data_IF_630918366615
#
_entry.id   IF_630918366615
#
_cell.length_a   1.000
_cell.length_b   1.000
_cell.length_c   1.000
_cell.angle_alpha   90.00
_cell.angle_beta   90.00
_cell.angle_gamma   90.00
#
_symmetry.space_group_name_H-M   'P 1'
#
loop_
_entity.id
_entity.type
_entity.pdbx_description
1 polymer ?
#
# COMPACT_ATOMS: atom_id res chain seq x y z
N UNK A 1 23.99 -31.26 1.85
CA UNK A 1 23.31 -32.36 2.74
C UNK A 1 23.67 -33.15 3.71
N UNK A 2 24.65 -32.14 4.46
CA UNK A 2 24.90 -32.72 6.17
C UNK A 2 24.00 -31.70 7.07
N UNK A 3 23.67 -30.46 6.16
CA UNK A 3 22.88 -29.09 7.01
C UNK A 3 21.41 -29.56 6.88
N UNK A 4 20.86 -30.19 5.97
CA UNK A 4 19.34 -30.71 6.21
C UNK A 4 18.91 -31.41 6.99
N UNK A 5 19.70 -32.45 7.35
CA UNK A 5 19.52 -33.47 8.33
C UNK A 5 19.64 -33.19 9.72
N UNK A 6 20.65 -31.88 9.95
CA UNK A 6 20.22 -31.13 11.44
C UNK A 6 19.18 -30.13 11.23
N UNK A 7 18.87 -29.94 10.56
CA UNK A 7 17.25 -28.95 10.72
C UNK A 7 15.90 -29.96 10.66
N UNK A 8 15.54 -31.23 9.99
CA UNK A 8 15.07 -32.34 10.62
C UNK A 8 14.88 -32.90 11.52
N UNK A 9 16.33 -33.34 11.71
CA UNK A 9 16.47 -33.83 13.37
C UNK A 9 16.06 -32.76 14.20
N UNK A 10 15.99 -31.36 14.71
CA UNK A 10 16.02 -30.24 15.00
C UNK A 10 14.48 -30.35 15.05
N UNK A 11 13.38 -30.09 14.23
CA UNK A 11 12.47 -30.21 14.26
C UNK A 11 11.60 -31.27 14.84
N UNK A 12 12.09 -32.50 14.65
CA UNK A 12 12.17 -34.24 15.37
C UNK A 12 11.68 -33.78 16.83
N UNK A 13 12.68 -33.41 17.19
CA UNK A 13 13.53 -33.15 18.34
C UNK A 13 12.62 -32.09 19.44
N UNK A 14 12.20 -31.13 18.13
CA UNK A 14 10.87 -29.70 18.93
C UNK A 14 9.63 -30.43 18.90
N UNK A 15 9.16 -31.42 17.91
CA UNK A 15 7.75 -32.14 18.07
C UNK A 15 7.83 -33.25 19.14
N UNK A 16 8.76 -33.79 19.58
CA UNK A 16 9.09 -34.91 20.95
C UNK A 16 8.65 -34.08 21.93
N UNK A 17 9.56 -33.26 21.74
CA UNK A 17 9.69 -32.42 23.38
C UNK A 17 7.89 -31.76 24.02
N UNK A 18 7.58 -31.14 22.91
CA UNK A 18 6.09 -31.14 23.23
C UNK A 18 4.70 -32.16 23.74
N UNK A 19 5.23 -33.34 23.93
CA UNK A 19 4.24 -34.03 24.62
C UNK A 19 3.29 -34.59 23.53
N UNK A 20 3.43 -34.35 22.60
CA UNK A 20 1.82 -34.33 21.52
C UNK A 20 1.31 -35.85 21.25
N UNK A 21 2.57 -36.41 21.07
CA UNK A 21 2.15 -37.99 20.34
C UNK A 21 3.05 -39.01 20.87
N UNK A 22 2.79 -40.44 21.82
CA UNK A 22 3.56 -41.70 21.56
C UNK A 22 3.43 -42.11 20.43
N UNK A 23 4.79 -42.07 20.38
CA UNK A 23 5.02 -43.16 18.30
C UNK A 23 4.60 -44.78 19.16
N UNK A 24 3.78 -45.39 17.55
CA UNK A 24 4.14 -46.61 17.70
C UNK A 24 3.95 -46.41 15.95
N UNK A 25 5.20 -47.45 15.35
CA UNK A 25 5.65 -47.56 14.42
C UNK A 25 5.44 -47.49 12.96
N UNK A 26 3.76 -46.99 13.06
CA UNK A 26 3.17 -46.74 11.72
C UNK A 26 3.03 -45.09 11.34
N UNK A 27 3.38 -44.49 12.47
CA UNK A 27 3.38 -42.83 12.27
C UNK A 27 4.71 -42.49 11.32
N UNK A 28 5.87 -43.36 11.43
CA UNK A 28 6.86 -43.00 10.64
C UNK A 28 6.67 -42.91 9.17
N UNK A 29 5.91 -44.57 8.89
CA UNK A 29 5.82 -44.46 7.35
C UNK A 29 4.35 -43.38 7.03
N UNK A 30 3.97 -42.92 7.70
CA UNK A 30 2.81 -41.92 7.62
C UNK A 30 3.91 -40.53 7.04
N UNK A 31 4.03 -39.92 7.84
CA UNK A 31 5.19 -38.99 7.46
C UNK A 31 5.93 -38.87 6.53
N UNK A 32 6.57 -40.20 5.76
CA UNK A 32 7.10 -40.53 4.85
C UNK A 32 6.43 -40.75 3.80
N UNK A 33 4.76 -41.09 4.01
CA UNK A 33 4.01 -41.23 2.63
C UNK A 33 3.33 -40.02 1.95
N UNK A 34 3.30 -38.80 2.82
CA UNK A 34 2.84 -37.54 2.82
C UNK A 34 4.54 -36.37 1.99
N UNK A 35 5.79 -36.77 2.48
CA UNK A 35 6.75 -36.13 2.16
C UNK A 35 7.10 -36.91 0.74
N UNK A 36 6.11 -36.64 -0.36
CA UNK A 36 7.03 -36.69 -1.85
C UNK A 36 8.16 -35.52 -1.79
N UNK A 37 9.12 -35.75 -1.77
CA UNK A 37 10.48 -35.21 -2.12
C UNK A 37 10.35 -34.71 -3.90
N UNK A 38 9.41 -34.35 -4.18
CA UNK A 38 8.93 -33.17 -5.39
C UNK A 38 10.06 -31.94 -4.68
N UNK A 39 11.12 -31.81 -5.94
CA UNK A 39 11.76 -30.31 -5.87
C UNK A 39 11.10 -29.50 -5.90
N UNK A 40 10.47 -29.08 -5.02
CA UNK A 40 9.56 -27.55 -5.29
C UNK A 40 10.26 -26.54 -6.08
N UNK A 41 9.87 -26.15 -7.30
CA UNK A 41 10.23 -24.90 -8.44
C UNK A 41 11.02 -23.68 -7.37
N UNK A 42 12.40 -23.09 -7.54
CA UNK A 42 12.84 -21.70 -7.15
C UNK A 42 11.15 -20.91 -6.96
N UNK A 43 11.03 -20.86 -8.03
CA UNK A 43 9.85 -19.86 -8.59
C UNK A 43 8.59 -20.02 -7.37
N UNK A 44 8.25 -21.29 -7.42
CA UNK A 44 7.09 -21.20 -6.35
C UNK A 44 7.43 -21.08 -4.87
N UNK A 45 8.63 -21.52 -4.26
CA UNK A 45 9.08 -20.95 -3.28
C UNK A 45 9.18 -19.55 -2.96
N UNK A 46 9.62 -18.40 -4.03
CA UNK A 46 9.91 -17.32 -3.62
C UNK A 46 8.09 -16.73 -3.93
N UNK A 47 7.17 -17.05 -4.68
CA UNK A 47 5.85 -16.55 -4.93
C UNK A 47 4.99 -17.08 -3.15
N UNK A 48 5.48 -18.25 -2.78
CA UNK A 48 5.31 -18.51 -1.05
C UNK A 48 5.82 -17.09 -0.48
N UNK A 49 6.69 -16.67 -0.60
CA UNK A 49 7.67 -16.28 0.41
C UNK A 49 6.98 -14.43 0.13
N UNK A 50 6.58 -13.93 -1.35
CA UNK A 50 5.82 -13.39 -1.59
C UNK A 50 4.23 -12.79 -0.53
N UNK A 51 3.86 -14.04 -0.96
CA UNK A 51 2.40 -14.49 -0.46
C UNK A 51 2.44 -14.02 1.24
N UNK A 52 3.55 -14.90 2.23
CA UNK A 52 3.59 -14.39 3.56
C UNK A 52 4.25 -13.02 3.81
N UNK A 53 4.83 -12.40 2.98
CA UNK A 53 5.81 -11.00 3.43
C UNK A 53 3.82 -10.02 3.20
N UNK A 54 3.22 -10.28 1.99
CA UNK A 54 1.93 -9.64 1.56
C UNK A 54 0.88 -9.78 2.89
N UNK A 55 0.36 -11.15 3.29
CA UNK A 55 -0.36 -11.16 4.35
C UNK A 55 0.10 -10.60 6.12
N UNK A 56 1.27 -10.71 6.31
CA UNK A 56 1.93 -9.85 7.21
C UNK A 56 1.90 -8.41 7.27
N UNK A 57 2.23 -8.06 6.44
CA UNK A 57 1.54 -6.25 5.95
C UNK A 57 -0.13 -6.32 5.53
N UNK A 58 -1.03 -7.23 5.16
CA UNK A 58 -2.66 -7.25 5.55
C UNK A 58 -3.07 -7.21 7.29
N UNK A 59 -2.42 -8.32 7.18
CA UNK A 59 -2.51 -8.18 9.00
C UNK A 59 -1.74 -7.32 10.41
N UNK A 60 -0.98 -6.45 10.07
CA UNK A 60 -0.42 -5.68 10.54
C UNK A 60 -1.43 -3.90 10.10
N UNK A 61 -1.44 -3.85 9.25
CA UNK A 61 -2.28 -2.97 8.82
C UNK A 61 -3.67 -2.59 9.72
N UNK A 62 -4.39 -4.18 9.69
CA UNK A 62 -5.87 -3.87 9.82
C UNK A 62 -5.80 -4.01 11.58
N UNK A 63 -4.82 -4.59 12.06
CA UNK A 63 -4.46 -4.82 13.38
C UNK A 63 -4.37 -3.33 14.12
N UNK A 64 -3.47 -2.55 13.33
CA UNK A 64 -2.63 -1.08 13.82
C UNK A 64 -4.47 -0.02 13.56
N UNK A 65 -5.51 -0.36 12.67
CA UNK A 65 -6.48 0.86 12.53
C UNK A 65 -7.30 0.02 13.47
N UNK A 66 -7.31 -1.18 14.00
CA UNK A 66 -8.63 -1.80 15.00
C UNK A 66 -8.11 -0.99 16.35
N UNK A 67 -6.68 -0.98 16.55
CA UNK A 67 -6.20 -0.29 17.73
C UNK A 67 -6.39 1.47 17.76
N UNK A 68 -6.17 1.69 16.62
CA UNK A 68 -6.29 3.13 16.68
C UNK A 68 -7.83 3.93 15.88
N UNK A 69 -8.79 2.68 16.17
CA UNK A 69 -9.89 2.91 15.89
C UNK A 69 -10.56 4.00 16.09
N UNK A 70 -10.61 4.87 17.63
CA UNK A 70 -11.14 6.04 17.69
C UNK A 70 -10.48 7.00 17.16
N UNK A 71 -9.26 7.20 16.81
CA UNK A 71 -8.27 8.42 16.13
C UNK A 71 -8.58 8.04 14.61
N UNK A 72 -9.06 7.30 14.06
CA UNK A 72 -9.27 7.02 12.84
C UNK A 72 -11.36 7.84 12.78
N UNK A 73 -11.89 7.40 13.38
CA UNK A 73 -13.12 8.26 13.76
C UNK A 73 -13.09 9.68 13.63
N UNK A 74 -12.41 10.29 14.88
CA UNK A 74 -12.09 11.65 14.75
C UNK A 74 -10.90 12.25 13.48
N UNK A 75 -10.68 11.43 12.66
CA UNK A 75 -9.87 11.59 11.42
C UNK A 75 -11.12 12.05 10.08
N UNK A 76 -12.23 10.74 10.55
CA UNK A 76 -13.60 11.10 9.13
C UNK A 76 -14.02 12.05 9.59
N UNK A 77 -13.93 12.67 11.09
CA UNK A 77 -15.22 13.84 11.34
C UNK A 77 -14.07 15.29 10.55
N UNK A 78 -12.96 15.30 11.41
CA UNK A 78 -12.18 16.40 10.63
C UNK A 78 -12.27 16.62 9.12
N UNK A 79 -12.18 15.22 8.58
CA UNK A 79 -12.58 15.24 7.26
C UNK A 79 -13.55 15.67 6.56
N UNK A 80 -14.61 15.38 7.33
CA UNK A 80 -16.05 15.79 7.04
C UNK A 80 -16.20 17.37 6.97
N UNK A 81 -16.05 17.71 8.54
CA UNK A 81 -15.87 19.57 8.70
C UNK A 81 -14.99 20.57 7.78
N UNK A 82 -13.76 19.48 7.53
CA UNK A 82 -12.90 20.09 6.22
C UNK A 82 -14.11 20.57 5.17
N UNK A 83 -15.06 19.86 4.32
CA UNK A 83 -15.47 19.19 3.21
C UNK A 83 -16.66 20.64 3.30
N UNK A 84 -16.99 20.11 4.49
CA UNK A 84 -18.44 21.10 4.91
C UNK A 84 -18.44 22.66 4.24
N UNK A 85 -17.03 23.24 5.48
CA UNK A 85 -17.13 24.38 5.32
C UNK A 85 -16.03 24.44 3.58
N UNK A 86 -15.34 23.66 2.67
CA UNK A 86 -14.70 24.16 1.30
C UNK A 86 -15.87 24.10 0.36
N UNK A 87 -17.19 23.36 1.06
CA UNK A 87 -18.32 23.61 0.02
C UNK A 87 -19.10 24.50 0.33
N UNK A 88 -19.10 25.63 1.16
CA UNK A 88 -19.58 26.87 1.72
C UNK A 88 -19.66 27.67 0.18
N UNK A 89 -18.60 27.57 -0.56
CA UNK A 89 -18.36 28.43 -2.28
C UNK A 89 -18.61 27.87 -3.11
N UNK A 90 -19.71 27.76 -4.01
CA UNK A 90 -19.86 27.29 -5.21
C UNK A 90 -19.21 26.84 -6.35
N UNK A 91 -18.28 27.67 -6.24
CA UNK A 91 -17.20 28.03 -7.16
C UNK A 91 -16.07 27.02 -6.81
N UNK A 92 -16.00 26.18 -5.59
CA UNK A 92 -15.02 25.06 -5.01
C UNK A 92 -15.76 24.06 -5.14
N UNK A 93 -16.81 23.72 -5.16
CA UNK A 93 -17.23 22.33 -5.83
C UNK A 93 -16.31 21.54 -7.28
N UNK A 94 -16.31 22.68 -8.03
CA UNK A 94 -15.30 21.76 -9.24
C UNK A 94 -13.76 21.56 -8.84
N UNK A 95 -13.40 22.27 -8.24
CA UNK A 95 -12.24 21.13 -7.54
C UNK A 95 -11.90 20.31 -7.07
N UNK A 96 -12.97 20.71 -5.55
CA UNK A 96 -13.55 19.43 -4.83
C UNK A 96 -13.34 18.31 -5.59
N UNK A 97 -14.60 18.10 -6.58
CA UNK A 97 -15.05 17.03 -7.22
C UNK A 97 -14.24 16.39 -8.31
N UNK A 98 -12.92 17.47 -8.57
CA UNK A 98 -12.15 16.95 -9.63
C UNK A 98 -11.53 16.04 -8.53
N UNK A 99 -10.48 16.46 -7.38
CA UNK A 99 -9.84 15.64 -6.44
C UNK A 99 -10.96 14.06 -5.81
N UNK A 100 -12.09 14.54 -5.73
CA UNK A 100 -12.72 13.70 -5.10
C UNK A 100 -12.48 12.56 -6.51
N UNK A 101 -13.10 12.68 -7.53
CA UNK A 101 -13.11 11.77 -8.52
C UNK A 101 -11.75 11.02 -8.79
N UNK A 102 -10.58 11.59 -8.44
CA UNK A 102 -9.88 11.53 -8.78
C UNK A 102 -8.98 10.19 -7.41
N UNK A 103 -9.80 10.64 -6.23
CA UNK A 103 -9.24 9.31 -5.29
C UNK A 103 -10.46 7.88 -5.69
N UNK A 104 -11.33 8.61 -6.54
CA UNK A 104 -12.49 7.16 -6.85
C UNK A 104 -11.81 6.49 -7.57
N UNK A 105 -11.34 7.10 -8.57
CA UNK A 105 -10.86 6.38 -9.89
C UNK A 105 -9.64 5.62 -9.35
N UNK A 106 -8.55 5.93 -8.58
CA UNK A 106 -7.56 5.32 -7.99
C UNK A 106 -8.34 3.78 -7.43
N UNK A 107 -9.72 4.13 -6.66
CA UNK A 107 -9.95 3.37 -5.79
C UNK A 107 -10.38 2.39 -6.68
N UNK A 108 -11.09 2.44 -7.97
CA UNK A 108 -11.94 1.52 -8.97
C UNK A 108 -10.64 0.87 -10.28
N UNK A 109 -9.56 1.35 -10.04
CA UNK A 109 -8.32 1.03 -10.39
C UNK A 109 -7.41 0.11 -9.91
N UNK A 110 -7.62 0.58 -8.23
CA UNK A 110 -7.11 -1.33 -7.42
C UNK A 110 -8.19 -2.50 -7.56
N UNK A 111 -9.82 -1.85 -6.91
CA UNK A 111 -10.10 -3.32 -7.55
C UNK A 111 -9.97 -3.89 -8.65
N UNK A 112 -10.38 -3.13 -9.24
CA UNK A 112 -10.21 -3.63 -10.81
C UNK A 112 -8.92 -4.80 -11.12
N UNK A 113 -7.91 -3.88 -10.76
CA UNK A 113 -6.10 -4.65 -11.05
C UNK A 113 -6.87 -6.01 -9.97
N UNK A 114 -6.92 -6.38 -9.21
CA UNK A 114 -7.38 -7.35 -8.40
C UNK A 114 -8.27 -8.40 -8.41
N UNK A 115 -9.10 -8.15 -9.13
CA UNK A 115 -10.63 -8.67 -9.78
C UNK A 115 -9.71 -9.54 -11.01
N UNK A 116 -8.95 -8.71 -11.88
CA UNK A 116 -7.85 -8.84 -13.15
C UNK A 116 -7.03 -10.16 -12.82
N UNK A 117 -6.12 -9.88 -11.68
CA UNK A 117 -5.51 -10.80 -10.74
C UNK A 117 -6.37 -12.39 -10.85
N UNK A 118 -7.36 -12.06 -9.87
CA UNK A 118 -7.85 -12.97 -9.25
C UNK A 118 -8.41 -14.18 -10.90
N UNK A 119 -8.87 -13.53 -11.41
CA UNK A 119 -9.64 -14.42 -12.82
C UNK A 119 -8.90 -14.74 -13.64
N UNK A 120 -7.84 -14.14 -13.78
CA UNK A 120 -6.26 -14.24 -14.49
C UNK A 120 -5.28 -15.72 -13.93
N UNK A 121 -5.22 -15.81 -12.67
CA UNK A 121 -4.93 -17.30 -12.17
C UNK A 121 -5.94 -18.14 -11.97
N UNK A 122 -7.19 -17.91 -12.00
CA UNK A 122 -8.17 -18.82 -12.19
C UNK A 122 -8.06 -19.58 -13.55
N UNK A 123 -8.39 -18.73 -14.58
CA UNK A 123 -8.53 -19.14 -15.78
C UNK A 123 -7.08 -19.43 -16.68
N UNK A 124 -6.26 -19.43 -15.47
CA UNK A 124 -4.76 -20.25 -16.00
C UNK A 124 -4.87 -21.76 -15.43
N UNK A 125 -4.77 -21.89 -14.42
CA UNK A 125 -5.42 -22.96 -13.56
C UNK A 125 -6.19 -23.81 -14.73
N UNK A 126 -7.40 -23.26 -14.79
CA UNK A 126 -8.22 -24.03 -15.89
C UNK A 126 -8.00 -24.63 -16.77
N UNK A 127 -7.04 -23.75 -17.87
CA UNK A 127 -6.38 -23.98 -19.00
C UNK A 127 -5.50 -25.03 -18.86
N UNK A 128 -4.82 -24.88 -17.78
CA UNK A 128 -3.78 -26.17 -17.46
C UNK A 128 -4.32 -27.64 -17.35
N UNK A 129 -5.44 -27.44 -16.72
CA UNK A 129 -6.22 -28.49 -16.83
C UNK A 129 -6.29 -29.30 -17.76
N UNK A 130 -7.23 -28.01 -18.62
CA UNK A 130 -7.88 -28.41 -19.90
C UNK A 130 -6.97 -29.38 -21.25
N UNK A 131 -5.38 -28.51 -21.32
CA UNK A 131 -4.44 -28.94 -21.87
C UNK A 131 -3.61 -30.05 -21.66
N UNK A 132 -3.29 -29.76 -20.62
CA UNK A 132 -2.15 -30.78 -19.87
C UNK A 132 -2.30 -32.09 -19.31
N UNK A 133 -3.86 -32.02 -18.78
CA UNK A 133 -4.95 -33.18 -18.03
C UNK A 133 -3.68 -32.79 -16.33
N UNK A 134 -3.00 -32.29 -16.34
CA UNK A 134 -2.40 -31.78 -14.91
C UNK A 134 -2.96 -30.85 -14.43
N UNK A 135 -3.52 -31.02 -12.87
CA UNK A 135 -3.74 -30.26 -12.20
C UNK A 135 -2.40 -29.28 -11.81
N UNK A 136 -2.99 -27.67 -11.88
CA UNK A 136 -1.91 -27.00 -11.31
C UNK A 136 -2.65 -25.82 -10.27
N UNK A 137 -2.13 -25.59 -9.24
CA UNK A 137 -2.68 -24.68 -8.42
C UNK A 137 -2.76 -23.49 -8.86
N UNK A 138 -4.03 -22.43 -8.75
CA UNK A 138 -3.63 -21.12 -9.16
C UNK A 138 -2.77 -19.76 -8.15
N UNK A 139 -2.49 -20.56 -7.27
CA UNK A 139 -1.92 -19.78 -5.70
C UNK A 139 -0.69 -20.98 -5.72
N UNK A 140 0.96 -20.12 -5.91
CA UNK A 140 1.41 -21.56 -5.22
C UNK A 140 1.94 -21.47 -3.79
N UNK A 141 0.89 -21.37 -2.92
CA UNK A 141 0.45 -21.54 -1.58
C UNK A 141 1.08 -23.17 -1.66
N UNK A 142 1.52 -23.76 -0.69
CA UNK A 142 1.70 -24.77 0.04
C UNK A 142 0.35 -25.55 -0.23
N UNK A 143 0.27 -26.58 -0.74
CA UNK A 143 -1.19 -27.57 -0.61
C UNK A 143 -0.50 -29.02 -0.39
N UNK A 144 0.82 -28.84 -0.04
CA UNK A 144 1.92 -30.02 1.10
C UNK A 144 1.11 -31.04 1.60
N UNK A 145 -0.02 -30.93 2.38
CA UNK A 145 -0.53 -31.31 3.30
C UNK A 145 -2.13 -31.89 2.91
N UNK A 146 -2.32 -31.38 1.89
CA UNK A 146 -3.27 -31.76 1.21
C UNK A 146 -3.76 -33.24 0.51
N UNK A 147 -4.65 -34.05 1.33
CA UNK A 147 -4.87 -35.38 0.44
C UNK A 147 -5.33 -35.43 -0.95
N UNK A 148 -5.20 -36.03 -1.87
CA UNK A 148 -5.35 -35.92 -3.36
C UNK A 148 -6.80 -35.98 -3.54
N UNK A 149 -7.55 -36.07 -2.56
CA UNK A 149 -9.38 -36.25 -2.64
C UNK A 149 -9.68 -34.84 -2.27
N UNK A 150 -8.79 -34.34 -1.83
CA UNK A 150 -9.76 -33.29 -1.44
C UNK A 150 -8.54 -31.72 -2.13
N UNK A 151 -7.90 -32.22 -3.38
CA UNK A 151 -7.25 -31.00 -4.25
C UNK A 151 -8.56 -29.88 -3.97
N UNK A 152 -9.52 -30.20 -4.86
CA UNK A 152 -10.38 -29.39 -5.57
C UNK A 152 -11.21 -28.80 -4.25
N UNK A 153 -11.45 -29.00 -2.95
CA UNK A 153 -11.63 -28.08 -1.65
C UNK A 153 -10.55 -27.25 -1.37
N UNK A 154 -9.13 -27.75 -1.63
CA UNK A 154 -8.04 -26.43 -0.91
C UNK A 154 -7.92 -25.59 -2.36
N UNK A 155 -8.66 -25.98 -3.50
CA UNK A 155 -8.90 -24.68 -4.41
C UNK A 155 -9.55 -23.88 -4.09
N UNK A 156 -10.64 -23.90 -3.93
CA UNK A 156 -11.60 -22.87 -3.64
C UNK A 156 -11.39 -22.52 -2.24
N UNK A 157 -11.10 -22.87 -1.38
CA UNK A 157 -10.47 -22.34 -0.04
C UNK A 157 -9.34 -21.23 -0.63
N UNK A 158 -8.26 -21.45 -1.34
CA UNK A 158 -7.32 -20.87 -2.02
C UNK A 158 -7.75 -19.34 -2.54
N UNK A 159 -8.65 -19.85 -3.58
CA UNK A 159 -9.40 -18.90 -4.37
C UNK A 159 -10.28 -17.79 -3.35
N UNK A 160 -10.82 -18.21 -2.57
CA UNK A 160 -11.83 -17.72 -1.23
C UNK A 160 -10.52 -16.91 -0.12
N UNK A 161 -10.18 -17.40 -0.14
CA UNK A 161 -8.80 -16.56 0.88
C UNK A 161 -8.55 -15.72 -0.03
N UNK A 162 -7.99 -15.90 -1.02
CA UNK A 162 -6.61 -14.69 -1.80
C UNK A 162 -8.11 -13.26 -2.73
N UNK A 163 -9.15 -13.78 -2.40
CA UNK A 163 -10.23 -12.46 -3.10
C UNK A 163 -10.78 -12.14 -1.86
N UNK A 164 -10.53 -12.56 -0.85
CA UNK A 164 -11.00 -11.88 0.43
C UNK A 164 -10.07 -11.13 1.01
N UNK A 165 -8.77 -11.04 0.92
CA UNK A 165 -7.57 -11.33 1.30
C UNK A 165 -7.21 -9.37 0.59
N UNK A 166 -7.32 -9.78 -0.68
CA UNK A 166 -6.99 -8.54 -1.57
C UNK A 166 -8.02 -7.49 -1.97
N UNK A 167 -9.33 -7.73 -1.86
CA UNK A 167 -10.01 -6.86 -1.56
C UNK A 167 -10.06 -5.81 -0.01
N UNK A 168 -10.24 -7.01 0.92
CA UNK A 168 -9.42 -5.88 2.14
C UNK A 168 -8.77 -4.78 2.40
N UNK A 169 -7.61 -5.45 1.44
CA UNK A 169 -6.57 -4.39 1.00
C UNK A 169 -6.69 -3.75 -0.05
N UNK A 170 -7.32 -3.43 -1.26
CA UNK A 170 -7.88 -2.55 -2.25
C UNK A 170 -8.80 -1.59 -1.47
N UNK A 171 -9.88 -2.12 -0.74
CA UNK A 171 -10.61 -1.38 0.10
C UNK A 171 -9.87 -0.35 1.18
N UNK A 172 -8.94 -0.81 1.77
CA UNK A 172 -8.32 0.28 2.59
C UNK A 172 -6.84 1.15 2.09
N UNK A 173 -6.30 0.48 0.99
CA UNK A 173 -5.93 1.79 0.17
C UNK A 173 -6.70 2.40 -0.27
N UNK A 174 -7.71 2.05 -0.96
CA UNK A 174 -8.58 3.26 -1.43
C UNK A 174 -8.82 4.36 -0.56
N UNK A 175 -9.26 3.75 0.87
CA UNK A 175 -9.65 4.94 1.72
C UNK A 175 -8.38 5.93 2.52
N UNK A 176 -7.00 5.51 2.37
CA UNK A 176 -6.06 6.09 2.76
C UNK A 176 -5.49 7.03 1.05
N UNK A 177 -6.25 6.47 0.70
CA UNK A 177 -5.65 7.47 -0.89
C UNK A 177 -6.42 8.49 -0.84
N UNK A 178 -7.88 8.20 -0.62
CA UNK A 178 -9.21 9.41 -0.81
C UNK A 178 -8.45 10.71 0.10
N UNK A 179 -8.48 10.13 1.55
CA UNK A 179 -8.22 11.16 2.48
C UNK A 179 -6.66 12.09 1.83
N UNK A 180 -5.71 11.66 1.19
CA UNK A 180 -4.80 12.12 1.17
C UNK A 180 -5.19 13.23 0.04
N UNK A 181 -5.95 12.71 -1.14
CA UNK A 181 -6.52 13.41 -1.86
C UNK A 181 -7.13 14.51 -1.50
N UNK A 182 -8.16 14.53 0.10
CA UNK A 182 -8.91 15.42 0.31
C UNK A 182 -7.94 16.54 0.39
N UNK A 183 -6.62 16.08 1.36
CA UNK A 183 -5.55 17.07 2.10
C UNK A 183 -5.41 18.25 0.93
N UNK A 184 -4.77 17.19 -0.41
CA UNK A 184 -4.21 17.94 -1.29
C UNK A 184 -5.56 18.43 -2.30
N UNK A 185 -6.61 18.44 -2.42
CA UNK A 185 -7.90 19.18 -2.80
C UNK A 185 -8.02 20.71 -1.97
N UNK A 186 -8.05 20.36 -0.29
CA UNK A 186 -7.92 21.29 0.64
C UNK A 186 -6.89 22.52 0.35
N UNK A 187 -5.88 22.11 0.12
CA UNK A 187 -4.92 22.93 -0.60
C UNK A 187 -4.94 23.45 -1.65
N UNK A 188 -5.55 22.77 -2.66
CA UNK A 188 -5.58 23.25 -3.80
C UNK A 188 -6.78 24.66 -3.61
N UNK A 189 -7.77 24.60 -3.33
CA UNK A 189 -8.82 25.50 -2.95
C UNK A 189 -8.37 26.87 -1.80
N UNK A 190 -7.51 26.60 -0.81
CA UNK A 190 -6.32 27.67 -0.30
C UNK A 190 -5.70 28.12 -1.15
N UNK A 191 -5.06 27.40 -1.95
CA UNK A 191 -4.29 28.10 -2.83
C UNK A 191 -4.77 29.10 -4.09
N UNK A 192 -5.99 28.66 -4.54
CA UNK A 192 -7.06 29.46 -4.92
C UNK A 192 -7.91 30.53 -4.49
N UNK A 193 -8.08 30.37 -3.46
CA UNK A 193 -8.55 31.71 -1.99
C UNK A 193 -7.49 32.53 -1.98
N UNK A 194 -6.49 32.20 -1.99
CA UNK A 194 -5.47 33.45 -1.92
C UNK A 194 -5.22 34.34 -3.38
N UNK A 195 -5.24 33.28 -4.09
CA UNK A 195 -4.75 34.05 -5.65
C UNK A 195 -5.99 35.00 -5.99
N UNK A 196 -7.35 34.23 -5.98
CA UNK A 196 -8.64 34.95 -6.16
C UNK A 196 -8.70 36.31 -5.57
N UNK A 197 -7.58 37.03 -4.96
CA UNK A 197 -8.01 38.29 -3.81
C UNK A 197 -7.97 39.80 -4.18
N UNK A 198 -8.85 40.42 -3.87
CA UNK A 198 -8.99 42.10 -4.34
C UNK A 198 -7.59 42.45 -3.81
N UNK A 199 -7.27 43.55 -3.68
CA UNK A 199 -6.00 44.54 -3.72
C UNK A 199 -6.68 45.18 -1.99
N UNK A 200 -7.86 45.03 -1.31
CA UNK A 200 -8.37 46.01 -0.23
C UNK A 200 -8.45 44.70 0.49
N UNK A 201 -7.72 45.30 1.99
CA UNK A 201 -7.75 44.61 3.07
C UNK A 201 -9.11 43.84 3.63
N UNK A 202 -8.95 42.52 3.63
CA UNK A 202 -10.32 41.86 3.99
C UNK A 202 -10.19 40.69 5.23
N UNK A 203 -10.51 40.82 6.37
CA UNK A 203 -10.08 40.53 7.54
C UNK A 203 -10.91 39.30 7.89
N UNK A 204 -12.27 38.97 7.33
CA UNK A 204 -12.75 37.51 7.27
C UNK A 204 -12.28 36.83 6.50
N UNK A 205 -11.66 37.26 5.08
CA UNK A 205 -11.05 36.60 4.32
C UNK A 205 -9.39 35.75 4.84
N UNK A 206 -8.54 36.98 5.90
CA UNK A 206 -7.56 36.29 6.61
C UNK A 206 -7.57 35.59 6.92
N UNK A 207 -8.84 35.58 8.10
CA UNK A 207 -8.89 34.53 9.00
C UNK A 207 -9.40 32.94 8.56
N UNK A 208 -10.49 33.25 7.81
CA UNK A 208 -10.42 32.09 6.72
C UNK A 208 -9.70 31.40 6.11
N UNK A 209 -8.76 31.81 5.54
CA UNK A 209 -7.35 31.23 5.01
C UNK A 209 -6.43 30.40 5.75
N UNK A 210 -6.64 31.23 6.97
CA UNK A 210 -5.71 31.08 7.98
C UNK A 210 -6.40 30.05 8.78
N UNK A 211 -7.33 29.73 9.41
CA UNK A 211 -8.14 28.50 9.96
C UNK A 211 -8.07 27.66 9.49
N UNK A 212 -8.37 27.62 7.75
CA UNK A 212 -8.72 26.23 6.91
C UNK A 212 -6.72 25.89 6.65
N UNK A 213 -5.72 26.62 6.27
CA UNK A 213 -4.74 26.01 6.33
C UNK A 213 -4.11 25.28 7.78
N UNK A 214 -4.59 25.96 9.06
CA UNK A 214 -4.47 25.30 10.33
C UNK A 214 -5.20 24.27 10.25
N UNK A 215 -6.30 23.62 9.88
CA UNK A 215 -6.85 23.01 9.63
C UNK A 215 -6.27 21.60 8.88
N UNK A 216 -6.38 22.11 7.90
CA UNK A 216 -5.36 20.99 6.87
C UNK A 216 -4.10 20.44 7.40
N UNK A 217 -3.31 21.23 7.85
CA UNK A 217 -1.72 21.01 9.15
C UNK A 217 -2.55 19.74 9.71
N UNK A 218 -3.24 20.15 10.78
CA UNK A 218 -3.71 19.18 12.02
C UNK A 218 -4.33 18.43 11.59
N UNK A 219 -5.27 18.16 9.98
CA UNK A 219 -5.77 17.36 9.45
C UNK A 219 -4.41 16.00 9.26
N UNK A 220 -3.46 16.60 8.26
CA UNK A 220 -2.23 15.75 7.43
C UNK A 220 -1.20 15.30 8.61
N UNK A 221 -1.24 16.17 9.90
CA UNK A 221 -0.49 15.81 11.07
C UNK A 221 -1.03 14.62 11.83
N UNK A 222 -2.63 13.97 11.69
CA UNK A 222 -3.45 13.02 12.45
C UNK A 222 -3.38 11.75 11.68
N UNK A 223 -2.87 12.34 9.80
CA UNK A 223 -3.17 11.19 9.45
C UNK A 223 -1.57 10.26 9.12
N UNK A 224 -0.48 11.11 9.11
CA UNK A 224 0.85 10.77 9.70
C UNK A 224 0.48 10.02 11.16
N UNK A 225 0.00 10.49 12.32
CA UNK A 225 0.11 9.72 13.16
C UNK A 225 -0.41 8.29 13.15
N UNK A 226 -1.83 8.11 12.39
CA UNK A 226 -2.17 7.16 11.93
C UNK A 226 -1.96 6.08 10.66
N UNK A 227 -2.00 6.77 10.02
CA UNK A 227 -1.30 5.62 8.86
C UNK A 227 0.35 5.61 8.57
N UNK A 228 1.21 6.30 9.06
CA UNK A 228 2.13 6.61 8.55
C UNK A 228 3.22 5.23 9.26
N UNK A 229 2.84 5.07 9.94
CA UNK A 229 3.72 3.23 11.16
C UNK A 229 3.13 2.03 9.63
N UNK A 230 2.00 1.99 9.52
CA UNK A 230 1.38 1.13 8.54
C UNK A 230 2.34 1.18 7.27
N UNK A 231 1.89 2.56 7.11
CA UNK A 231 2.39 2.81 5.02
C UNK A 231 4.25 2.47 5.31
N UNK A 232 4.90 2.64 6.70
CA UNK A 232 6.49 2.62 6.73
C UNK A 232 6.87 1.17 6.31
N UNK A 233 5.75 0.43 7.70
CA UNK A 233 6.15 -1.36 7.01
C UNK A 233 5.74 -1.36 5.55
N UNK A 234 4.70 -0.89 5.31
CA UNK A 234 4.45 -1.34 3.88
C UNK A 234 5.61 -0.65 2.85
N UNK A 235 6.34 0.26 2.67
CA UNK A 235 7.42 0.67 2.04
C UNK A 235 8.73 -0.15 1.97
N UNK A 236 8.72 -0.67 3.48
CA UNK A 236 9.90 -1.51 3.69
C UNK A 236 9.67 -2.70 3.21
N UNK A 237 8.56 -3.57 2.89
CA UNK A 237 8.59 -4.97 2.09
C UNK A 237 8.12 -4.92 0.89
N UNK A 238 8.18 -3.23 0.36
CA UNK A 238 7.80 -3.29 -0.62
C UNK A 238 9.19 -3.99 -1.84
N UNK A 239 10.14 -2.86 -1.32
CA UNK A 239 11.69 -3.77 -2.24
C UNK A 239 12.04 -4.81 -2.05
N UNK A 240 11.06 -5.67 -1.61
CA UNK A 240 11.49 -7.41 -1.53
C UNK A 240 10.48 -7.52 -2.63
N UNK A 241 9.02 -7.18 -2.67
CA UNK A 241 7.79 -7.83 -3.20
C UNK A 241 8.44 -7.06 -4.92
N UNK A 242 8.78 -5.96 -5.16
CA UNK A 242 9.06 -5.98 -6.44
C UNK A 242 10.30 -6.60 -6.52
N UNK A 243 10.88 -7.12 -5.79
CA UNK A 243 12.29 -7.97 -6.54
C UNK A 243 11.84 -9.22 -6.59
N UNK A 244 10.53 -9.93 -5.68
CA UNK A 244 9.93 -11.20 -6.26
C UNK A 244 9.17 -11.69 -7.33
N UNK A 245 8.51 -10.44 -7.92
CA UNK A 245 7.92 -10.56 -9.15
C UNK A 245 8.77 -9.79 -10.15
N UNK A 246 9.58 -9.36 -9.92
CA UNK A 246 10.33 -9.21 -11.27
C UNK A 246 10.88 -9.97 -11.50
N UNK A 247 12.11 -10.72 -10.21
CA UNK A 247 12.93 -12.25 -11.22
C UNK A 247 12.20 -13.06 -12.23
N UNK A 248 10.83 -13.24 -11.89
CA UNK A 248 10.39 -14.62 -12.82
C UNK A 248 10.22 -13.68 -14.06
N UNK A 249 9.78 -12.63 -14.52
CA UNK A 249 10.03 -11.67 -15.59
C UNK A 249 11.39 -11.14 -16.17
N UNK A 250 12.47 -11.34 -15.43
CA UNK A 250 13.75 -11.27 -15.53
C UNK A 250 14.48 -13.00 -16.48
N UNK A 251 13.63 -13.78 -16.89
CA UNK A 251 13.65 -14.99 -17.34
C UNK A 251 12.93 -15.17 -18.66
N UNK A 252 14.09 -16.18 -19.63
CA UNK A 252 13.20 -16.19 -20.85
C UNK A 252 12.31 -16.82 -20.55
N UNK A 253 11.38 -17.60 -19.91
CA UNK A 253 10.07 -17.95 -20.03
C UNK A 253 9.15 -17.16 -19.36
N UNK A 254 9.02 -16.08 -19.80
CA UNK A 254 8.11 -15.26 -19.11
C UNK A 254 6.17 -15.67 -19.32
N UNK A 255 5.80 -16.06 -17.94
CA UNK A 255 4.01 -16.16 -17.95
C UNK A 255 3.79 -14.70 -18.04
N UNK A 256 2.46 -15.37 -18.70
CA UNK A 256 1.63 -14.01 -18.81
C UNK A 256 1.19 -13.28 -16.89
N UNK A 257 1.20 -14.60 -16.07
CA UNK A 257 0.74 -14.42 -14.90
C UNK A 257 1.84 -13.81 -14.01
N UNK A 258 2.86 -13.63 -14.47
CA UNK A 258 4.33 -13.55 -13.92
C UNK A 258 4.35 -11.14 -14.27
N UNK A 259 3.90 -10.83 -15.26
CA UNK A 259 3.44 -9.82 -15.19
C UNK A 259 2.38 -9.01 -14.65
N UNK A 260 0.93 -10.01 -14.54
CA UNK A 260 -0.03 -9.55 -14.07
C UNK A 260 0.58 -9.50 -12.40
N UNK A 261 0.89 -10.19 -11.69
CA UNK A 261 1.52 -10.57 -10.26
C UNK A 261 2.35 -9.25 -10.12
N UNK A 262 3.49 -9.17 -10.85
CA UNK A 262 4.53 -7.65 -11.08
C UNK A 262 3.20 -6.26 -11.05
N UNK A 263 2.52 -5.69 -11.84
CA UNK A 263 1.64 -4.85 -12.20
C UNK A 263 0.74 -4.79 -10.76
N UNK A 264 0.22 -5.61 -10.33
CA UNK A 264 -0.76 -5.63 -8.86
C UNK A 264 0.09 -5.45 -7.78
N UNK A 265 1.26 -5.85 -7.99
CA UNK A 265 2.23 -6.24 -6.63
C UNK A 265 2.76 -4.14 -6.35
N UNK A 266 2.83 -3.40 -7.80
CA UNK A 266 3.78 -2.23 -7.81
C UNK A 266 2.63 -0.98 -7.52
N UNK A 267 1.41 -1.37 -7.81
CA UNK A 267 0.04 -0.49 -8.06
C UNK A 267 -0.06 0.75 -6.49
N UNK A 268 0.30 -0.40 -5.53
CA UNK A 268 -0.20 0.51 -4.06
C UNK A 268 1.31 1.16 -3.16
N UNK A 269 2.32 0.68 -3.86
CA UNK A 269 3.63 2.06 -3.73
C UNK A 269 3.72 2.78 -4.55
N UNK A 270 3.30 2.63 -6.05
CA UNK A 270 3.08 3.58 -6.75
C UNK A 270 2.13 4.99 -6.06
N UNK A 271 0.62 4.11 -5.98
CA UNK A 271 -0.38 5.30 -5.62
C UNK A 271 -0.02 6.17 -4.77
N UNK A 272 0.36 5.39 -3.41
CA UNK A 272 0.67 6.03 -2.20
C UNK A 272 1.76 7.22 -1.92
N UNK A 273 2.72 6.82 -2.97
CA UNK A 273 3.87 7.68 -3.20
C UNK A 273 2.95 8.85 -3.76
N UNK A 274 2.47 8.54 -5.08
CA UNK A 274 1.96 9.88 -5.95
C UNK A 274 1.18 10.71 -5.36
N UNK A 275 -0.06 9.88 -4.05
CA UNK A 275 -0.59 10.64 -3.39
C UNK A 275 0.07 11.74 -2.67
N UNK A 276 1.15 11.02 -1.71
CA UNK A 276 1.96 11.72 -0.92
C UNK A 276 2.82 13.02 -2.14
N UNK A 277 2.67 13.01 -2.61
CA UNK A 277 3.51 13.64 -4.26
C UNK A 277 2.28 14.85 -4.28
N UNK A 278 1.59 14.58 -4.37
CA UNK A 278 0.37 15.34 -4.90
C UNK A 278 0.40 16.52 -3.53
N UNK A 279 0.31 15.73 -2.21
CA UNK A 279 0.01 16.74 -0.78
C UNK A 279 1.34 17.60 -0.83
N UNK A 280 2.49 17.07 -1.22
CA UNK A 280 3.64 18.24 -1.51
C UNK A 280 3.80 18.85 -2.11
N UNK A 281 2.99 18.32 -3.44
CA UNK A 281 2.99 20.00 -4.69
C UNK A 281 2.29 20.71 -4.18
N UNK A 282 1.13 20.69 -3.60
CA UNK A 282 -0.08 21.70 -3.58
C UNK A 282 0.73 22.41 -2.14
N UNK A 283 1.30 21.76 -1.12
CA UNK A 283 1.97 22.65 0.01
C UNK A 283 2.84 23.53 -0.77
N UNK A 284 3.40 23.29 -1.45
CA UNK A 284 4.53 24.19 -2.08
C UNK A 284 3.76 25.48 -2.90
N UNK A 285 2.36 24.79 -3.67
CA UNK A 285 1.82 25.69 -4.26
C UNK A 285 1.05 26.89 -3.14
N UNK A 286 0.61 26.31 -2.15
CA UNK A 286 0.41 27.59 -0.93
C UNK A 286 0.96 28.02 -0.54
N UNK A 287 2.42 27.81 -0.53
CA UNK A 287 2.86 28.98 0.09
C UNK A 287 3.92 29.61 -1.15
N UNK A 288 3.78 29.24 -2.36
CA UNK A 288 4.09 30.41 -3.63
C UNK A 288 2.99 31.04 -3.92
N UNK A 289 1.89 30.61 -3.68
CA UNK A 289 0.24 31.76 -3.59
C UNK A 289 0.16 32.33 -2.26
N UNK A 290 0.43 32.46 -1.12
CA UNK A 290 1.05 33.16 -0.46
C UNK A 290 2.13 33.99 -0.24
N UNK A 291 3.23 33.80 -0.83
CA UNK A 291 3.99 34.59 -0.99
C UNK A 291 4.40 35.32 -2.02
N UNK A 292 3.38 35.29 -3.27
CA UNK A 292 3.10 36.39 -4.59
C UNK A 292 2.07 37.47 -3.69
N UNK A 293 1.34 37.13 -2.89
CA UNK A 293 0.44 37.98 -2.42
C UNK A 293 1.22 39.83 -1.80
N UNK A 294 0.35 40.64 -2.19
CA UNK A 294 0.68 41.58 -1.45
C UNK A 294 0.34 41.71 0.01
N UNK A 295 0.75 41.04 0.71
CA UNK A 295 0.98 40.86 2.19
C UNK A 295 1.86 42.39 2.92
N UNK A 296 2.39 42.96 2.51
CA UNK A 296 3.02 44.20 2.46
C UNK A 296 2.38 45.81 2.40
N UNK A 297 1.15 45.42 1.60
CA UNK A 297 0.22 45.91 1.96
C UNK A 297 -0.92 46.61 2.91
N UNK A 298 -0.84 45.29 3.77
CA UNK A 298 -2.34 44.57 4.88
C UNK A 298 -1.56 45.75 5.69
N UNK A 299 -3.14 45.76 6.71
CA UNK A 299 -2.80 46.39 8.21
C UNK A 299 -1.88 45.07 9.06
N UNK A 300 -1.14 45.91 10.04
CA UNK A 300 -0.49 45.33 10.86
C UNK A 300 -0.97 43.70 11.29
N UNK A 301 -2.29 43.57 11.57
CA UNK A 301 -2.78 42.44 12.26
C UNK A 301 -2.65 41.59 11.38
N UNK A 302 -3.48 41.78 9.74
CA UNK A 302 -3.72 40.76 8.56
C UNK A 302 -1.87 40.23 8.23
N UNK A 303 -1.02 41.49 7.93
CA UNK A 303 0.06 41.00 7.60
C UNK A 303 0.69 40.19 8.96
N UNK A 304 0.60 40.53 9.97
CA UNK A 304 1.64 39.32 10.80
C UNK A 304 0.86 38.25 10.82
N UNK A 305 -0.63 37.54 10.46
CA UNK A 305 -1.04 36.61 10.25
C UNK A 305 -0.61 35.78 8.94
N UNK A 306 -0.52 36.57 7.86
CA UNK A 306 -0.13 36.49 6.38
C UNK A 306 1.34 36.03 6.77
N UNK A 307 2.36 36.20 7.71
CA UNK A 307 3.24 36.32 7.46
C UNK A 307 3.96 35.01 8.10
N UNK A 308 2.66 34.61 9.31
CA UNK A 308 3.11 33.22 10.20
C UNK A 308 3.02 32.21 9.05
N UNK A 309 1.78 32.37 8.47
CA UNK A 309 1.23 31.28 7.35
C UNK A 309 2.10 30.79 6.03
N UNK A 310 2.95 32.46 5.47
CA UNK A 310 4.06 32.05 4.95
C UNK A 310 4.97 31.42 5.36
N UNK A 311 5.49 31.34 6.74
CA UNK A 311 6.36 30.94 7.65
C UNK A 311 6.49 29.34 7.94
N UNK A 312 4.76 29.32 7.88
CA UNK A 312 4.83 28.06 8.06
C UNK A 312 4.70 27.08 6.99
N UNK A 313 4.14 27.52 5.80
CA UNK A 313 3.66 27.21 4.59
C UNK A 313 5.19 26.80 3.68
N UNK A 314 6.42 27.65 4.15
CA UNK A 314 8.09 27.70 3.95
C UNK A 314 8.49 26.26 4.13
N UNK A 315 7.91 25.63 4.92
CA UNK A 315 8.10 23.71 5.54
C UNK A 315 7.07 23.19 4.87
N UNK A 316 7.19 22.41 3.37
CA UNK A 316 5.90 21.82 2.47
C UNK A 316 5.77 20.20 3.75
N UNK A 317 4.29 20.15 3.63
CA UNK A 317 3.73 19.19 4.15
C UNK A 317 3.78 17.55 3.53
N UNK A 318 3.91 17.11 4.41
CA UNK A 318 4.45 15.60 3.90
C UNK A 318 3.79 14.65 4.24
N UNK A 319 3.34 13.55 3.54
CA UNK A 319 2.64 12.09 3.93
C UNK A 319 4.42 11.45 4.43
N UNK A 320 4.07 11.28 5.69
CA UNK A 320 4.94 10.84 6.16
C UNK A 320 5.35 9.53 7.11
N UNK A 321 6.57 9.07 7.66
CA UNK A 321 6.46 8.40 9.04
C UNK A 321 7.73 9.06 9.89
N UNK A 322 7.40 9.69 11.06
CA UNK A 322 8.45 10.30 12.01
C UNK A 322 9.65 11.19 10.67
N UNK A 323 9.11 11.40 10.13
CA UNK A 323 10.07 12.37 9.28
C UNK A 323 11.42 11.55 8.25
N UNK A 324 11.34 10.58 9.31
CA UNK A 324 12.20 9.01 8.32
C UNK A 324 11.76 8.98 6.57
N UNK A 325 10.57 8.26 6.93
CA UNK A 325 10.15 8.29 5.57
C UNK A 325 9.12 8.62 4.92
N UNK A 326 9.55 9.57 3.90
CA UNK A 326 8.31 10.56 3.34
C UNK A 326 8.09 9.44 1.64
N UNK A 327 6.31 9.30 1.69
CA UNK A 327 6.01 9.17 0.72
C UNK A 327 5.66 9.99 -0.44
N UNK A 328 6.82 9.79 -1.39
CA UNK A 328 7.11 10.75 -2.59
C UNK A 328 7.42 9.77 -3.89
N UNK A 329 7.76 10.39 -4.98
CA UNK A 329 8.08 9.94 -6.13
C UNK A 329 9.42 9.21 -5.83
N UNK A 330 10.39 9.85 -5.49
CA UNK A 330 11.79 9.68 -4.57
C UNK A 330 11.92 8.35 -3.84
N UNK A 331 11.03 8.11 -3.13
CA UNK A 331 10.93 7.06 -1.86
C UNK A 331 10.66 5.83 -3.26
N UNK A 332 9.53 6.07 -3.91
CA UNK A 332 9.38 4.62 -5.24
C UNK A 332 10.49 4.46 -5.87
N UNK A 333 11.29 5.92 -6.22
CA UNK A 333 12.21 5.05 -7.27
C UNK A 333 13.20 4.44 -6.51
N UNK A 334 13.96 4.67 -4.93
CA UNK A 334 14.47 4.28 -4.32
C UNK A 334 14.30 2.79 -4.05
N UNK A 335 12.95 2.20 -4.13
CA UNK A 335 12.63 0.73 -3.69
C UNK A 335 12.66 0.38 -5.28
N UNK A 336 12.25 0.76 -5.92
CA UNK A 336 12.83 -0.24 -7.45
C UNK A 336 14.36 0.21 -8.06
N UNK A 337 15.12 0.89 -7.39
CA UNK A 337 16.40 0.73 -7.80
C UNK A 337 17.09 -0.46 -7.06
N UNK A 338 16.32 -0.34 -5.56
CA UNK A 338 16.88 -1.49 -4.41
C UNK A 338 16.21 -2.96 -4.70
N UNK A 339 15.25 -3.15 -5.36
CA UNK A 339 14.74 -4.08 -6.23
C UNK A 339 15.40 -4.81 -6.90
N UNK A 340 15.69 -3.96 -7.71
CA UNK A 340 16.90 -4.02 -9.09
C UNK A 340 17.85 -4.91 -8.55
N UNK A 341 18.33 -3.75 -7.72
CA UNK A 341 20.15 -4.46 -7.29
C UNK A 341 19.64 -6.10 -6.20
N UNK A 342 19.00 -5.81 -5.68
CA UNK A 342 18.69 -7.68 -5.01
C UNK A 342 17.82 -8.91 -6.29
N UNK A 343 17.44 -8.29 -7.29
CA UNK A 343 17.44 -8.78 -8.41
C UNK A 343 18.69 -9.20 -9.50
N UNK A 344 19.33 -8.36 -9.40
CA UNK A 344 20.89 -8.98 -10.13
C UNK A 344 21.68 -9.67 -9.14
N UNK A 345 21.64 -9.68 -7.63
CA UNK A 345 22.37 -10.46 -6.75
C UNK A 345 21.45 -11.82 -6.96
N UNK A 346 20.12 -12.30 -7.15
CA UNK A 346 19.93 -13.57 -7.18
C UNK A 346 20.35 -14.07 -8.47
N UNK A 347 19.89 -13.65 -9.47
CA UNK A 347 20.06 -13.53 -11.18
C UNK A 347 22.09 -14.11 -11.10
N UNK A 348 22.97 -13.29 -10.31
CA UNK A 348 24.82 -13.59 -10.67
C UNK A 348 24.76 -15.14 -9.63
N UNK A 349 24.13 -15.57 -8.30
CA UNK A 349 23.98 -16.33 -7.80
C UNK A 349 23.29 -17.71 -8.13
N UNK A 350 22.08 -17.70 -9.15
CA UNK A 350 21.96 -18.57 -9.67
C UNK A 350 22.73 -19.24 -11.32
N UNK A 351 23.73 -18.35 -11.61
CA UNK A 351 25.08 -18.23 -13.09
C UNK A 351 25.72 -18.97 -12.04
N UNK A 352 26.48 -19.15 -10.83
CA UNK A 352 27.41 -19.71 -10.19
C UNK A 352 27.14 -21.16 -9.50
#
# INVERSE_FOLDING_TARGET
>A
MGKEKSSILLLKNLLTGIGVLPLTDGHSKWIDRFMIEVPIPIIDKLETLLYITASIHIVSNQAILILKSKAVKILIEDIENLYNILYENENNASILNKWSNRGKRQAYFFISTYIVYTCCNCLMSILHLLIFNVYKSPYSIGTLFVPKDLKALAMVFQVFTMFFGTLIMSIHMSFICIIGTSIAGGMEVLKKELQARSTTDNRDFHLFSYKLHSQIINLTARFNKIYGFPLAILTAFCSIQCCLTTYPLARANVRAQDFVLFCTTNVFPVAICETGNAVFTESNNVFLATYDNYWYNESPKSRKELSIMMLVARRPLHLHFRHVVRFTYETYLSILQTSYSYMAVLRTMERS
#
